data_IF_896589958721
#
_entry.id   IF_896589958721
#
_cell.length_a   1.000
_cell.length_b   1.000
_cell.length_c   1.000
_cell.angle_alpha   90.00
_cell.angle_beta   90.00
_cell.angle_gamma   90.00
#
_symmetry.space_group_name_H-M   'P 1'
#
loop_
_entity.id
_entity.type
_entity.pdbx_description
1 polymer ?
#
# COMPACT_ATOMS: atom_id res chain seq x y z
N UNK A 1 8.11 11.39 36.55
CA UNK A 1 8.76 11.17 35.51
C UNK A 1 7.92 9.97 34.66
N UNK A 2 8.54 10.52 33.11
CA UNK A 2 8.17 9.27 32.01
C UNK A 2 9.11 7.78 32.03
N UNK A 3 8.07 6.14 32.72
CA UNK A 3 9.21 4.98 32.70
C UNK A 3 9.33 4.93 31.49
N UNK A 4 9.99 3.83 31.29
CA UNK A 4 10.18 2.50 30.22
C UNK A 4 9.02 2.05 30.22
N UNK A 5 8.71 2.08 28.73
CA UNK A 5 7.67 0.78 28.89
C UNK A 5 7.82 0.24 27.48
N UNK A 6 7.51 -1.10 27.39
CA UNK A 6 7.42 -2.19 25.90
C UNK A 6 6.65 -1.73 25.05
N UNK A 7 5.51 -0.94 25.33
CA UNK A 7 4.12 -0.35 24.42
C UNK A 7 4.49 0.19 23.62
N UNK A 8 5.14 1.33 24.38
CA UNK A 8 5.48 2.98 24.08
C UNK A 8 6.98 2.79 23.05
N UNK A 9 7.43 1.88 23.75
CA UNK A 9 8.97 1.66 22.74
C UNK A 9 8.76 0.89 21.56
N UNK A 10 7.59 -0.35 21.51
CA UNK A 10 7.00 -0.65 19.93
C UNK A 10 6.37 0.25 19.19
N UNK A 11 5.76 1.31 19.52
CA UNK A 11 4.47 2.19 18.74
C UNK A 11 5.96 3.37 18.26
N UNK A 12 6.63 3.51 19.16
CA UNK A 12 8.03 4.14 18.33
C UNK A 12 8.85 3.93 17.68
N UNK A 13 9.42 2.55 17.68
CA UNK A 13 9.74 1.74 16.73
C UNK A 13 9.42 1.47 15.53
N UNK A 14 7.92 1.08 15.89
CA UNK A 14 6.78 1.39 14.44
C UNK A 14 7.04 2.67 13.60
N UNK A 15 6.99 3.58 14.49
CA UNK A 15 6.58 4.70 13.50
C UNK A 15 8.10 5.42 13.07
N UNK A 16 9.26 5.17 13.33
CA UNK A 16 10.60 5.51 12.67
C UNK A 16 10.88 4.28 12.07
N UNK A 17 10.35 3.03 12.03
CA UNK A 17 10.69 1.88 11.09
C UNK A 17 9.78 2.48 9.32
N UNK A 18 8.73 2.49 9.72
CA UNK A 18 8.18 3.23 8.94
C UNK A 18 8.26 4.38 8.34
N UNK A 19 8.82 5.63 8.73
CA UNK A 19 9.22 6.94 8.21
C UNK A 19 10.71 6.08 7.43
N UNK A 20 11.62 5.33 7.85
CA UNK A 20 12.53 4.78 7.16
C UNK A 20 12.76 3.51 6.15
N UNK A 21 11.69 3.10 6.09
CA UNK A 21 10.92 2.04 5.19
C UNK A 21 10.46 3.45 3.66
N UNK A 22 9.69 4.34 4.24
CA UNK A 22 9.24 5.49 3.30
C UNK A 22 9.94 5.94 2.54
N UNK A 23 10.87 6.97 3.10
CA UNK A 23 12.60 7.23 2.70
C UNK A 23 12.84 6.04 1.87
N UNK A 24 13.59 5.08 1.73
CA UNK A 24 14.39 4.56 1.17
C UNK A 24 13.33 3.75 -0.10
N UNK A 25 12.21 3.69 0.19
CA UNK A 25 10.94 3.66 -1.02
C UNK A 25 10.96 4.50 -1.83
N UNK A 26 11.33 6.10 -1.37
CA UNK A 26 11.36 7.31 -2.04
C UNK A 26 12.74 6.99 -3.42
N UNK A 27 13.35 6.76 -2.41
CA UNK A 27 14.99 6.44 -3.06
C UNK A 27 14.79 5.19 -4.28
N UNK A 28 14.23 4.47 -4.38
CA UNK A 28 13.69 3.25 -5.40
C UNK A 28 13.15 3.58 -6.64
N UNK A 29 11.49 4.17 -5.94
CA UNK A 29 10.69 5.18 -6.48
C UNK A 29 10.90 6.02 -7.65
N UNK A 30 11.84 7.08 -6.85
CA UNK A 30 11.92 7.85 -7.21
C UNK A 30 12.96 7.64 -8.59
N UNK A 31 13.91 6.84 -9.19
CA UNK A 31 14.02 6.37 -10.55
C UNK A 31 12.63 6.18 -11.67
N UNK A 32 11.48 5.83 -11.54
CA UNK A 32 10.37 5.98 -12.19
C UNK A 32 9.76 6.97 -12.25
N UNK A 33 10.38 7.67 -11.42
CA UNK A 33 9.28 9.54 -11.06
C UNK A 33 7.93 9.36 -10.39
N UNK A 34 8.29 8.72 -9.49
CA UNK A 34 7.04 8.56 -8.48
C UNK A 34 7.26 8.29 -7.17
N UNK A 35 6.65 8.64 -6.05
CA UNK A 35 6.53 8.59 -4.69
C UNK A 35 6.53 7.28 -3.84
N UNK A 36 7.24 6.82 -3.02
CA UNK A 36 6.93 5.47 -1.89
C UNK A 36 4.80 5.44 -2.20
N UNK A 37 4.47 6.72 -1.77
CA UNK A 37 2.62 6.66 -0.98
C UNK A 37 2.30 6.48 -3.09
N UNK A 38 2.73 6.87 -4.25
CA UNK A 38 1.56 6.74 -5.06
C UNK A 38 2.10 5.09 -5.76
N UNK A 39 3.51 4.74 -5.45
CA UNK A 39 3.61 3.11 -5.64
C UNK A 39 2.35 2.49 -4.76
N UNK A 40 2.44 2.74 -3.47
CA UNK A 40 1.71 2.05 -3.08
C UNK A 40 0.10 2.17 -2.89
N UNK A 41 -0.36 3.49 -3.66
CA UNK A 41 -1.32 3.35 -4.47
C UNK A 41 -1.83 2.71 -5.80
N UNK A 42 -0.81 2.33 -7.00
CA UNK A 42 -0.44 1.53 -7.58
C UNK A 42 -1.10 0.45 -7.10
N UNK A 43 -0.14 -0.06 -6.21
CA UNK A 43 -0.33 -1.67 -5.51
C UNK A 43 -2.03 -1.88 -5.48
N UNK A 44 -2.56 -0.32 -4.48
CA UNK A 44 -4.32 -1.15 -4.19
C UNK A 44 -4.91 -1.03 -5.68
N UNK A 45 -4.66 0.00 -6.42
CA UNK A 45 -5.45 -0.36 -7.99
C UNK A 45 -4.92 -1.85 -8.45
N UNK A 46 -3.89 -1.85 -8.84
CA UNK A 46 -3.80 -3.50 -9.22
C UNK A 46 -4.40 -4.33 -8.85
N UNK A 47 -4.68 -4.18 -7.45
CA UNK A 47 -5.13 -5.11 -6.40
C UNK A 47 -3.58 -6.29 -6.02
N UNK A 48 -2.64 -5.85 -5.82
CA UNK A 48 -1.09 -7.11 -5.45
C UNK A 48 -1.39 -7.53 -4.35
N UNK A 49 -1.49 -8.71 -4.22
CA UNK A 49 -1.76 -10.00 -3.17
C UNK A 49 -1.22 -9.55 -1.97
N UNK A 50 0.07 -9.25 -1.76
CA UNK A 50 1.11 -8.90 -0.57
C UNK A 50 0.16 -7.28 0.39
N UNK A 51 -1.10 -6.79 -0.21
CA UNK A 51 -1.47 -6.08 0.31
C UNK A 51 -2.09 -6.48 1.43
N UNK A 52 -1.91 -6.39 2.90
CA UNK A 52 -2.58 -6.39 3.83
C UNK A 52 -4.28 -6.08 3.82
N UNK A 53 -5.27 -6.72 3.52
CA UNK A 53 -6.26 -6.63 2.70
C UNK A 53 -6.95 -6.93 4.28
N UNK A 54 -7.19 -5.56 5.39
CA UNK A 54 -7.51 -5.32 6.56
C UNK A 54 -8.12 -4.46 6.19
N UNK A 55 -10.30 -5.09 6.64
CA UNK A 55 -11.00 -3.65 6.37
C UNK A 55 -12.16 -4.50 5.03
N UNK A 56 -12.60 -3.25 4.63
CA UNK A 56 -13.49 -3.71 3.51
C UNK A 56 -13.53 -4.12 2.55
N UNK A 57 -11.94 -3.77 1.81
CA UNK A 57 -11.43 -4.64 0.69
C UNK A 57 -11.61 -6.55 0.09
N UNK A 58 -11.94 -6.60 1.55
CA UNK A 58 -12.18 -8.11 0.80
C UNK A 58 -12.99 -8.30 0.71
N UNK A 59 -13.00 -8.33 -1.22
CA UNK A 59 -14.16 -9.00 -1.98
C UNK A 59 -14.44 -10.76 -2.40
N UNK A 60 -15.44 -11.58 -1.91
CA UNK A 60 -15.91 -12.58 -2.07
C UNK A 60 -15.05 -12.65 -3.77
N UNK A 61 -14.60 -13.95 -4.00
CA UNK A 61 -14.15 -13.79 -5.59
C UNK A 61 -12.62 -13.99 -5.50
N UNK A 62 -11.48 -13.98 -4.62
CA UNK A 62 -10.36 -14.00 -5.34
C UNK A 62 -9.84 -13.02 -5.81
N UNK A 63 -8.47 -12.99 -6.20
CA UNK A 63 -7.62 -12.18 -6.51
C UNK A 63 -7.88 -11.52 -8.05
N UNK A 64 -8.71 -10.57 -8.74
CA UNK A 64 -8.36 -10.14 -10.01
C UNK A 64 -7.76 -9.05 -10.44
N UNK A 65 -6.57 -9.37 -11.09
CA UNK A 65 -5.27 -7.92 -11.15
C UNK A 65 -5.95 -7.39 -11.79
N UNK A 66 -6.46 -5.50 -11.32
CA UNK A 66 -6.50 -4.75 -12.20
C UNK A 66 -8.19 -4.66 -12.51
N UNK A 67 -8.94 -4.82 -11.73
CA UNK A 67 -10.29 -5.00 -11.73
C UNK A 67 -10.96 -4.18 -11.41
N UNK A 68 -10.35 -2.55 -10.86
CA UNK A 68 -10.82 -1.47 -10.94
C UNK A 68 -11.05 -1.18 -9.27
N UNK A 69 -10.57 -0.15 -9.11
CA UNK A 69 -11.14 0.51 -7.23
C UNK A 69 -11.34 1.65 -7.26
N UNK A 70 -11.98 2.09 -6.26
CA UNK A 70 -12.61 3.38 -6.33
C UNK A 70 -11.72 3.84 -5.34
N UNK A 71 -11.30 5.63 -5.61
CA UNK A 71 -10.47 6.34 -4.79
C UNK A 71 -10.69 6.48 -2.98
N UNK A 72 -11.93 5.96 -3.06
CA UNK A 72 -12.65 6.33 -1.18
C UNK A 72 -12.36 4.40 -1.21
N UNK A 73 -12.34 3.57 -1.58
CA UNK A 73 -11.34 2.09 -1.21
C UNK A 73 -10.24 2.22 -0.06
N UNK A 74 -9.21 2.98 -1.08
CA UNK A 74 -8.17 2.76 -0.92
C UNK A 74 -7.68 3.94 -0.33
N UNK A 75 -8.42 5.09 0.17
CA UNK A 75 -8.54 6.07 0.85
C UNK A 75 -8.73 4.94 2.62
N UNK A 76 -9.56 4.91 2.58
CA UNK A 76 -9.98 4.17 3.73
C UNK A 76 -9.14 2.63 4.49
N UNK A 77 -8.61 2.22 3.29
CA UNK A 77 -7.85 1.16 3.22
C UNK A 77 -6.39 1.75 3.92
N UNK A 78 -6.21 2.77 3.29
CA UNK A 78 -4.43 3.37 4.06
C UNK A 78 -4.77 4.40 5.01
N UNK A 79 -6.19 4.44 5.69
CA UNK A 79 -6.14 5.24 6.81
C UNK A 79 -5.87 6.58 6.50
N UNK A 80 -6.06 7.25 5.41
CA UNK A 80 -5.77 8.86 4.48
C UNK A 80 -7.19 9.46 4.00
N UNK A 81 -6.81 11.05 4.42
CA UNK A 81 -7.63 11.21 3.61
C UNK A 81 -8.37 11.29 2.26
N UNK A 82 -9.06 11.08 1.68
CA UNK A 82 -9.86 11.25 0.24
C UNK A 82 -9.15 12.23 -0.37
N UNK A 83 -9.20 13.63 -0.09
CA UNK A 83 -8.33 14.52 -0.62
C UNK A 83 -6.75 14.39 -1.04
N UNK A 84 -5.81 13.33 0.08
CA UNK A 84 -4.66 13.00 -0.28
C UNK A 84 -4.87 12.01 -1.21
N UNK A 85 -5.88 11.07 -1.30
CA UNK A 85 -5.41 10.13 -2.24
C UNK A 85 -6.01 10.50 -3.47
N UNK A 86 -7.02 11.24 -3.88
CA UNK A 86 -7.32 12.05 -4.94
C UNK A 86 -6.24 13.35 -5.26
N UNK A 87 -5.41 13.79 -4.64
CA UNK A 87 -4.14 13.97 -4.94
C UNK A 87 -3.15 13.32 -5.95
N UNK A 88 -3.05 12.31 -5.27
CA UNK A 88 -2.16 11.56 -5.60
C UNK A 88 -2.40 10.45 -7.11
N UNK A 89 -3.68 10.11 -7.37
CA UNK A 89 -4.41 9.61 -8.30
C UNK A 89 -4.41 10.69 -9.46
N UNK A 90 -4.82 11.85 -9.21
CA UNK A 90 -4.66 12.69 -9.94
C UNK A 90 -3.19 12.98 -10.73
N UNK A 91 -2.01 12.87 -9.68
CA UNK A 91 -0.92 13.02 -10.53
C UNK A 91 -0.40 11.39 -11.04
N UNK A 92 -0.93 10.03 -10.88
CA UNK A 92 -0.78 9.14 -11.76
C UNK A 92 -1.71 9.10 -12.78
N UNK A 93 -2.50 9.71 -12.55
CA UNK A 93 -3.10 9.99 -14.04
C UNK A 93 -2.81 10.99 -15.30
N UNK A 94 -2.04 12.29 -14.26
CA UNK A 94 -1.29 13.03 -14.94
C UNK A 94 0.40 12.44 -15.97
N UNK A 95 0.54 11.38 -15.53
CA UNK A 95 1.71 10.50 -15.83
C UNK A 95 1.10 9.44 -16.85
N UNK A 96 0.44 9.75 -17.17
CA UNK A 96 -0.75 8.38 -17.80
C UNK A 96 -0.24 6.74 -17.24
N UNK A 97 -0.31 6.59 -16.08
CA UNK A 97 0.21 5.48 -15.44
C UNK A 97 -1.54 5.14 -14.81
N UNK A 98 -2.46 5.97 -14.79
CA UNK A 98 -3.83 5.64 -14.38
C UNK A 98 -4.62 6.37 -14.81
N UNK A 99 -6.26 5.50 -15.30
CA UNK A 99 -7.07 6.00 -15.75
C UNK A 99 -8.45 5.76 -14.92
N UNK A 100 -9.41 6.71 -14.94
CA UNK A 100 -10.66 6.26 -14.79
C UNK A 100 -12.06 5.93 -15.77
N UNK A 101 -12.66 5.04 -15.72
CA UNK A 101 -13.69 4.39 -16.20
C UNK A 101 -15.08 4.37 -15.15
N UNK A 102 -16.03 4.56 -15.68
CA UNK A 102 -17.30 4.50 -15.30
C UNK A 102 -17.87 2.66 -15.07
N UNK A 103 -18.15 2.37 -13.46
CA UNK A 103 -18.71 0.63 -13.55
C UNK A 103 -19.54 0.58 -14.40
N UNK A 104 -19.87 -0.21 -14.80
CA UNK A 104 -21.17 -0.78 -15.77
C UNK A 104 -22.15 -0.86 -14.93
N UNK A 105 -21.83 -1.36 -13.96
CA UNK A 105 -22.99 -1.56 -12.73
C UNK A 105 -23.83 -0.36 -11.84
N UNK A 106 -23.02 0.63 -12.04
CA UNK A 106 -23.40 1.88 -11.30
C UNK A 106 -22.61 3.07 -11.79
N UNK A 107 -23.33 3.53 -13.15
CA UNK A 107 -23.08 5.07 -13.52
C UNK A 107 -22.29 6.12 -12.31
N UNK A 108 -22.52 6.18 -11.36
CA UNK A 108 -21.91 6.82 -10.42
C UNK A 108 -20.45 6.61 -9.61
N UNK A 109 -20.67 5.33 -9.83
CA UNK A 109 -18.85 5.03 -9.37
C UNK A 109 -18.04 5.15 -10.81
N UNK A 110 -16.66 5.77 -10.01
CA UNK A 110 -15.58 5.57 -10.53
C UNK A 110 -14.55 4.48 -10.42
N UNK A 111 -14.32 4.17 -11.02
CA UNK A 111 -13.04 2.71 -11.26
C UNK A 111 -11.99 3.47 -11.61
N UNK A 112 -10.87 3.27 -10.78
CA UNK A 112 -9.42 3.36 -11.07
C UNK A 112 -8.64 2.28 -11.87
N UNK A 113 -8.05 1.92 -12.73
CA UNK A 113 -7.51 1.06 -13.32
C UNK A 113 -6.25 1.22 -13.97
N UNK A 114 -4.87 0.27 -14.05
CA UNK A 114 -3.97 0.45 -14.47
C UNK A 114 -3.82 1.03 -16.04
N UNK A 115 -2.87 1.77 -16.53
CA UNK A 115 -2.74 1.69 -17.69
C UNK A 115 -1.77 0.38 -18.53
N UNK A 116 -0.96 0.32 -19.55
CA UNK A 116 -0.37 -0.92 -20.07
C UNK A 116 0.97 -0.12 -19.43
N UNK A 117 1.57 1.56 -19.17
CA UNK A 117 2.22 2.14 -19.17
C UNK A 117 2.59 1.93 -17.41
N UNK A 118 1.32 2.15 -16.67
CA UNK A 118 1.29 1.70 -15.55
C UNK A 118 1.53 0.57 -14.94
N UNK A 119 1.55 -0.96 -15.48
CA UNK A 119 1.15 -2.28 -15.34
C UNK A 119 3.05 -2.45 -15.41
N UNK A 120 3.52 -2.03 -16.99
CA UNK A 120 4.75 -2.22 -17.11
C UNK A 120 5.60 -1.16 -16.34
N UNK A 121 5.53 -0.02 -15.41
CA UNK A 121 6.22 0.36 -14.22
C UNK A 121 6.15 -0.28 -13.02
N UNK A 122 5.35 -1.28 -12.63
CA UNK A 122 5.07 -2.08 -11.40
C UNK A 122 6.52 -3.42 -11.63
N UNK A 123 5.92 -3.94 -13.05
CA UNK A 123 6.92 -4.79 -13.46
C UNK A 123 8.36 -4.57 -13.21
N UNK A 124 9.15 -3.25 -13.86
CA UNK A 124 9.90 -2.75 -13.83
C UNK A 124 10.87 -2.43 -12.78
N UNK A 125 9.95 -1.88 -11.94
CA UNK A 125 10.45 -1.83 -10.49
C UNK A 125 11.13 -2.58 -9.03
N UNK A 126 9.55 -3.84 -9.56
CA UNK A 126 9.77 -5.19 -8.53
C UNK A 126 10.76 -6.02 -8.17
N UNK A 127 11.75 -5.91 -9.01
CA UNK A 127 13.09 -6.80 -9.13
C UNK A 127 13.64 -5.96 -7.78
N UNK A 128 13.77 -4.79 -8.31
CA UNK A 128 14.48 -3.85 -7.23
C UNK A 128 13.98 -3.94 -6.10
N UNK A 129 12.91 -3.75 -5.47
CA UNK A 129 12.27 -3.64 -4.60
C UNK A 129 12.42 -4.74 -3.66
N UNK A 130 12.16 -6.43 -4.14
CA UNK A 130 12.12 -7.53 -3.86
C UNK A 130 13.96 -8.00 -3.79
N UNK A 131 14.52 -7.64 -4.29
CA UNK A 131 15.88 -7.57 -3.63
C UNK A 131 16.03 -6.85 -2.29
N UNK A 132 15.57 -5.08 -2.16
CA UNK A 132 15.99 -4.48 -1.34
C UNK A 132 15.49 -5.16 -0.25
N UNK A 133 13.69 -5.47 0.13
CA UNK A 133 13.44 -6.07 0.90
C UNK A 133 13.86 -7.44 1.36
N UNK A 134 14.61 -8.12 0.67
CA UNK A 134 15.51 -9.29 1.22
C UNK A 134 16.38 -9.37 1.92
N UNK A 135 17.15 -8.12 1.61
CA UNK A 135 18.18 -7.92 1.76
C UNK A 135 18.14 -7.05 3.34
N UNK A 136 17.10 -6.54 3.82
CA UNK A 136 16.49 -5.79 5.28
C UNK A 136 15.92 -7.04 5.63
N UNK A 137 14.91 -7.83 5.76
CA UNK A 137 14.89 -8.84 6.21
C UNK A 137 15.68 -10.24 6.32
N UNK A 138 16.78 -10.15 5.48
CA UNK A 138 17.74 -10.81 5.86
C UNK A 138 18.26 -11.00 7.95
N UNK A 139 18.15 -10.45 8.37
CA UNK A 139 18.67 -10.26 9.76
C UNK A 139 17.54 -11.16 10.60
N UNK A 140 16.35 -11.74 9.79
CA UNK A 140 16.12 -12.13 11.03
C UNK A 140 15.33 -13.62 10.03
N UNK A 141 14.80 -14.38 11.09
CA UNK A 141 15.12 -15.83 11.00
C UNK A 141 13.17 -16.01 9.78
N UNK A 142 13.40 -17.05 9.32
CA UNK A 142 11.50 -17.13 8.51
C UNK A 142 10.46 -17.21 9.31
N UNK A 143 10.68 -18.14 10.46
CA UNK A 143 9.85 -18.29 11.99
C UNK A 143 9.49 -17.04 12.35
N UNK A 144 10.51 -16.05 12.53
CA UNK A 144 10.62 -14.81 13.44
C UNK A 144 9.99 -13.56 12.42
N UNK A 145 10.07 -13.67 10.61
CA UNK A 145 8.82 -12.83 9.77
C UNK A 145 7.52 -13.39 10.02
N UNK A 146 7.79 -14.66 10.05
CA UNK A 146 6.02 -15.18 9.56
C UNK A 146 5.32 -14.55 11.33
N UNK A 147 6.07 -14.71 12.38
CA UNK A 147 5.63 -14.49 13.50
C UNK A 147 5.32 -13.14 13.66
N UNK A 148 6.22 -12.02 13.75
CA UNK A 148 5.93 -10.79 13.38
C UNK A 148 4.99 -9.77 12.29
N UNK A 149 4.55 -10.65 10.84
CA UNK A 149 3.57 -10.44 10.36
C UNK A 149 2.16 -10.72 10.77
N UNK A 150 1.88 -12.27 11.69
CA UNK A 150 0.66 -12.00 12.55
C UNK A 150 0.30 -10.88 13.35
N UNK A 151 1.56 -10.68 13.80
CA UNK A 151 1.73 -10.02 15.07
C UNK A 151 1.13 -8.34 14.68
N UNK A 152 1.77 -7.83 13.79
CA UNK A 152 1.37 -6.59 12.72
C UNK A 152 0.31 -6.46 12.01
N UNK A 153 -0.34 -8.02 11.83
CA UNK A 153 -1.55 -7.93 11.40
C UNK A 153 -2.97 -8.11 12.71
N UNK A 154 -2.45 -8.39 13.37
CA UNK A 154 -3.40 -8.19 14.68
C UNK A 154 -3.38 -7.11 14.98
N UNK A 155 -2.54 -6.07 15.21
CA UNK A 155 -2.39 -5.00 16.21
C UNK A 155 -3.35 -3.75 14.91
N UNK A 156 -2.65 -4.32 12.97
CA UNK A 156 -3.88 -3.32 12.67
C UNK A 156 -5.34 -3.76 12.14
N UNK A 157 -5.85 -4.82 12.56
CA UNK A 157 -6.94 -5.06 12.95
C UNK A 157 -7.57 -4.88 13.91
N UNK A 158 -7.13 -4.41 15.16
CA UNK A 158 -7.69 -3.92 16.52
C UNK A 158 -7.75 -2.27 16.55
N UNK A 159 -6.96 -1.55 15.44
CA UNK A 159 -7.25 -0.12 15.37
C UNK A 159 -8.15 -0.10 14.44
N UNK A 160 -8.56 -0.86 13.72
CA UNK A 160 -9.71 -0.45 11.94
C UNK A 160 -10.37 -0.73 13.34
N UNK A 161 -10.66 -1.62 13.95
CA UNK A 161 -11.88 -2.17 14.94
C UNK A 161 -12.78 -1.08 16.25
N UNK A 162 -11.66 -0.53 16.07
CA UNK A 162 -11.98 0.88 17.67
C UNK A 162 -12.04 2.25 16.74
N UNK A 163 -12.39 2.08 15.67
CA UNK A 163 -12.77 3.24 14.67
C UNK A 163 -14.44 3.03 14.53
#
# INVERSE_FOLDING_TARGET
>A
MLGESVEETLVLTILELAAALSKRGDMISDRVGITTQQWIVLLYIYGDPNIPLIGKMHREGGFVPNAGRMASEIADSLNVSRANVTNMVNGLISKQLVYQEKDNNDLRRRLLKLTPAGIGLIERIEPFRRKANHSLFAVLKEKAMKEMLVNMKALLHRLYREE
#
